data_IF_313755202576
#
_entry.id   IF_313755202576
#
_cell.length_a   1.000
_cell.length_b   1.000
_cell.length_c   1.000
_cell.angle_alpha   90.00
_cell.angle_beta   90.00
_cell.angle_gamma   90.00
#
_symmetry.space_group_name_H-M   'P 1'
#
loop_
_entity.id
_entity.type
_entity.pdbx_description
1 polymer ?
#
# COMPACT_ATOMS: atom_id res chain seq x y z
N UNK A 1 -22.68 18.17 -14.20
CA UNK A 1 -21.91 16.75 -13.99
C UNK A 1 -22.86 15.47 -13.28
N UNK A 2 -22.66 14.69 -14.17
CA UNK A 2 -23.29 13.17 -13.60
C UNK A 2 -22.71 12.64 -12.18
N UNK A 3 -23.39 12.05 -11.45
CA UNK A 3 -22.64 11.48 -10.44
C UNK A 3 -21.45 10.43 -10.15
N UNK A 4 -21.55 10.08 -11.42
CA UNK A 4 -19.97 9.02 -11.19
C UNK A 4 -19.41 10.03 -11.88
N UNK A 5 -19.14 11.35 -12.74
CA UNK A 5 -18.31 12.66 -12.65
C UNK A 5 -17.99 12.95 -11.10
N UNK A 6 -18.90 13.13 -10.48
CA UNK A 6 -18.86 13.91 -9.25
C UNK A 6 -18.20 12.75 -8.37
N UNK A 7 -18.11 11.88 -8.33
CA UNK A 7 -17.45 10.65 -7.23
C UNK A 7 -15.85 10.37 -8.05
N UNK A 8 -15.76 10.94 -9.29
CA UNK A 8 -14.53 10.23 -10.05
C UNK A 8 -13.70 11.40 -9.72
N UNK A 9 -14.36 12.66 -9.82
CA UNK A 9 -13.64 14.39 -9.47
C UNK A 9 -13.40 14.15 -7.80
N UNK A 10 -14.02 13.68 -7.40
CA UNK A 10 -14.21 14.18 -5.90
C UNK A 10 -12.96 12.29 -4.68
N UNK A 11 -12.58 11.20 -5.31
CA UNK A 11 -11.79 9.77 -5.02
C UNK A 11 -10.53 10.71 -5.45
N UNK A 12 -9.94 10.26 -4.10
CA UNK A 12 -8.53 10.29 -3.86
C UNK A 12 -7.43 10.11 -5.05
N UNK A 13 -6.63 10.04 -6.00
CA UNK A 13 -6.20 9.56 -6.49
C UNK A 13 -4.89 8.30 -6.35
N UNK A 14 -5.25 7.27 -6.23
CA UNK A 14 -3.89 5.92 -5.94
C UNK A 14 -2.80 6.89 -6.24
N UNK A 15 -1.68 6.95 -5.03
CA UNK A 15 -0.51 7.39 -4.82
C UNK A 15 0.51 6.27 -5.83
N UNK A 16 0.04 5.13 -5.46
CA UNK A 16 0.99 3.98 -6.21
C UNK A 16 0.31 3.24 -6.89
N UNK A 17 0.88 2.37 -8.04
CA UNK A 17 0.38 1.74 -9.46
C UNK A 17 0.49 0.37 -9.32
N UNK A 18 -0.01 -0.62 -9.81
CA UNK A 18 0.18 -2.40 -9.52
C UNK A 18 1.57 -2.39 -10.33
N UNK A 19 2.13 -3.22 -9.67
CA UNK A 19 3.20 -3.02 -10.07
C UNK A 19 4.56 -2.21 -9.59
N UNK A 20 4.38 -1.07 -8.94
CA UNK A 20 5.67 -0.40 -8.66
C UNK A 20 6.17 -0.94 -7.45
N UNK A 21 7.69 -0.85 -7.47
CA UNK A 21 8.38 -1.14 -7.12
C UNK A 21 8.60 -0.29 -5.50
N UNK A 22 8.26 -0.64 -4.54
CA UNK A 22 8.39 0.37 -3.28
C UNK A 22 9.44 -0.41 -2.00
N UNK A 23 9.79 0.78 -1.22
CA UNK A 23 10.21 0.37 0.04
C UNK A 23 9.66 0.97 1.46
N UNK A 24 9.87 0.71 2.46
CA UNK A 24 9.22 1.18 3.71
C UNK A 24 9.82 0.37 4.65
N UNK A 25 9.06 0.75 6.12
CA UNK A 25 8.89 -0.21 7.36
C UNK A 25 7.69 -0.14 7.74
N UNK A 26 7.55 -1.56 8.34
CA UNK A 26 6.49 -2.06 8.82
C UNK A 26 6.23 -2.75 9.95
N UNK A 27 5.66 -1.93 11.11
CA UNK A 27 6.13 -2.74 12.23
C UNK A 27 7.28 -2.63 13.02
N UNK A 28 8.21 -1.53 12.33
CA UNK A 28 9.72 -1.77 12.57
C UNK A 28 10.22 -2.57 12.06
N UNK A 29 10.14 -3.13 10.97
CA UNK A 29 10.62 -3.84 10.36
C UNK A 29 10.71 -3.62 8.70
N UNK A 30 12.07 -3.02 7.83
CA UNK A 30 12.21 -3.00 6.87
C UNK A 30 11.62 -3.76 5.71
N UNK A 31 10.94 -3.45 4.51
CA UNK A 31 10.56 -3.95 4.09
C UNK A 31 10.71 -3.50 2.45
N UNK A 32 10.83 -4.51 1.35
CA UNK A 32 10.70 -4.50 -0.10
C UNK A 32 9.89 -5.05 -0.82
N UNK A 33 9.22 -4.44 -1.53
CA UNK A 33 8.04 -5.06 -2.13
C UNK A 33 7.49 -4.69 -3.63
N UNK A 34 6.46 -5.27 -3.82
CA UNK A 34 5.97 -4.56 -5.45
C UNK A 34 4.33 -4.29 -4.75
N UNK A 35 3.71 -2.88 -5.62
CA UNK A 35 2.51 -2.57 -4.96
C UNK A 35 1.30 -3.29 -5.55
N UNK A 36 0.67 -3.78 -5.18
CA UNK A 36 -0.39 -4.53 -5.70
C UNK A 36 -1.76 -3.78 -6.02
N UNK A 37 -2.24 -3.02 -5.32
CA UNK A 37 -3.26 -2.88 -5.48
C UNK A 37 -3.36 -1.24 -4.24
N UNK A 38 -3.73 0.17 -4.64
CA UNK A 38 -3.88 1.36 -3.82
C UNK A 38 -5.50 1.72 -3.68
N UNK A 39 -6.28 0.61 -3.96
CA UNK A 39 -7.73 0.58 -3.70
C UNK A 39 -8.18 0.62 -2.06
N UNK A 40 -7.27 0.09 -1.35
CA UNK A 40 -7.93 0.02 -0.16
C UNK A 40 -8.06 0.92 1.03
N UNK A 41 -9.15 0.95 1.42
CA UNK A 41 -9.11 2.36 2.64
C UNK A 41 -9.22 1.95 4.26
N UNK A 42 -8.87 2.38 4.93
CA UNK A 42 -8.71 1.79 6.26
C UNK A 42 -9.88 3.22 7.09
N UNK A 43 -11.20 3.20 8.00
CA UNK A 43 -11.69 4.76 8.47
C UNK A 43 -10.78 4.60 9.46
N UNK A 44 -9.59 4.55 10.23
CA UNK A 44 -9.06 5.31 11.08
C UNK A 44 -7.79 5.60 10.54
N UNK A 45 -6.94 4.31 9.57
CA UNK A 45 -5.77 5.33 8.88
C UNK A 45 -5.68 5.54 7.59
N UNK A 46 -6.68 5.29 7.36
CA UNK A 46 -6.86 5.99 5.70
C UNK A 46 -6.56 5.29 4.43
N UNK A 47 -6.07 5.83 3.32
CA UNK A 47 -5.63 4.38 2.32
C UNK A 47 -4.62 4.16 2.90
N UNK A 48 -4.73 2.73 2.13
CA UNK A 48 -4.04 1.61 2.41
C UNK A 48 -2.92 0.77 0.76
N UNK A 49 -2.04 0.60 0.88
CA UNK A 49 -1.60 -0.26 -0.18
C UNK A 49 -1.60 -1.60 0.13
N UNK A 50 -1.69 -2.79 -0.81
CA UNK A 50 -1.20 -4.06 -0.68
C UNK A 50 0.17 -4.46 -1.24
N UNK A 51 0.85 -5.00 -0.70
CA UNK A 51 2.63 -5.03 -1.06
C UNK A 51 2.66 -6.15 -0.86
N UNK A 52 3.09 -6.71 -2.32
CA UNK A 52 3.63 -8.28 -2.23
C UNK A 52 5.32 -7.76 -2.28
N UNK A 53 5.52 -8.89 -1.26
CA UNK A 53 7.03 -8.97 -0.34
C UNK A 53 7.71 -9.50 -1.30
N UNK A 54 9.30 -9.07 -1.11
CA UNK A 54 9.68 -10.08 -1.84
C UNK A 54 10.77 -10.75 -1.29
N UNK A 55 10.45 -10.71 -0.28
CA UNK A 55 10.78 -11.37 0.76
C UNK A 55 10.11 -12.22 2.14
N UNK A 56 9.23 -13.02 2.34
CA UNK A 56 8.73 -13.56 3.51
C UNK A 56 9.01 -12.36 4.85
N UNK A 57 8.21 -11.77 5.52
CA UNK A 57 8.09 -10.99 6.59
C UNK A 57 8.03 -12.22 7.70
N UNK A 58 8.09 -12.07 9.00
CA UNK A 58 7.88 -12.95 10.43
C UNK A 58 7.09 -11.77 10.68
N UNK A 59 5.39 -12.06 11.16
CA UNK A 59 4.87 -10.93 12.38
C UNK A 59 4.43 -12.07 13.35
N UNK A 60 4.47 -11.73 14.15
CA UNK A 60 3.74 -12.45 15.48
C UNK A 60 3.86 -13.94 14.91
N UNK A 61 5.04 -14.47 14.70
CA UNK A 61 5.58 -16.05 14.49
C UNK A 61 4.59 -16.66 13.30
N UNK A 62 4.68 -15.30 12.50
CA UNK A 62 3.62 -16.04 11.06
C UNK A 62 4.73 -15.39 9.98
N UNK A 63 5.12 -16.21 9.40
CA UNK A 63 5.24 -15.55 7.83
C UNK A 63 4.34 -14.89 6.96
N UNK A 64 4.76 -14.08 6.13
CA UNK A 64 3.67 -13.10 5.72
C UNK A 64 4.55 -12.95 3.72
N UNK A 65 3.62 -13.39 2.88
CA UNK A 65 4.06 -12.99 1.98
C UNK A 65 3.76 -11.82 1.03
N UNK A 66 2.28 -10.80 2.04
CA UNK A 66 1.91 -9.82 0.92
C UNK A 66 1.41 -8.81 2.58
N UNK A 67 1.30 -7.50 2.33
CA UNK A 67 1.48 -6.82 3.60
C UNK A 67 0.31 -5.80 3.33
N UNK A 68 -0.26 -5.22 3.62
CA UNK A 68 -1.16 -4.11 3.77
C UNK A 68 -0.53 -2.34 4.54
N UNK A 69 0.04 -1.69 4.16
CA UNK A 69 0.50 -0.75 4.69
C UNK A 69 0.05 1.04 4.23
N UNK A 70 0.01 1.07 5.09
CA UNK A 70 -0.74 3.28 4.89
C UNK A 70 1.11 3.42 4.09
N UNK A 71 0.17 5.28 3.74
CA UNK A 71 1.09 5.65 3.02
C UNK A 71 2.40 6.20 4.48
N UNK A 72 1.93 6.52 5.02
CA UNK A 72 3.23 6.66 5.82
C UNK A 72 4.29 5.51 6.12
N UNK A 73 3.88 4.16 6.14
CA UNK A 73 4.61 3.10 6.13
C UNK A 73 5.49 2.57 4.55
N UNK A 74 5.36 3.47 3.40
CA UNK A 74 6.32 3.57 2.79
C UNK A 74 7.12 4.75 2.48
N UNK A 75 8.39 4.59 2.47
CA UNK A 75 9.65 5.45 2.37
C UNK A 75 9.25 6.33 0.87
N UNK A 76 9.09 5.43 -0.05
CA UNK A 76 8.89 5.59 -1.40
C UNK A 76 9.14 4.41 -2.57
N UNK A 77 9.00 5.42 -3.87
CA UNK A 77 9.36 4.02 -5.24
C UNK A 77 10.85 3.71 -5.28
N UNK A 78 10.96 2.53 -5.24
CA UNK A 78 12.33 1.76 -5.43
C UNK A 78 12.80 1.74 -6.83
N UNK A 79 13.93 1.82 -7.23
CA UNK A 79 13.92 1.73 -8.93
C UNK A 79 15.15 0.70 -9.01
#
# INVERSE_FOLDING_TARGET
MTQDEYFTANRPKPKYKFGDRVEGVYQGIPYVGTAYTDNMRNETEGPMVSIHLDLPMKIDSVWHNNIRVTYKQIKGLRS
#
